data_IF_862496256211
#
_entry.id   IF_862496256211
#
_cell.length_a   1.000
_cell.length_b   1.000
_cell.length_c   1.000
_cell.angle_alpha   90.00
_cell.angle_beta   90.00
_cell.angle_gamma   90.00
#
_symmetry.space_group_name_H-M   'P 1'
#
loop_
_entity.id
_entity.type
_entity.pdbx_description
1 polymer ?
#
# COMPACT_ATOMS: atom_id res chain seq x y z
N UNK A 1 22.53 -2.77 -7.80
CA UNK A 1 21.94 -2.23 -6.01
C UNK A 1 20.56 -2.38 -6.09
N UNK A 2 20.71 -2.99 -4.77
CA UNK A 2 18.91 -2.72 -4.72
C UNK A 2 18.42 -1.99 -3.55
N UNK A 3 17.60 -1.43 -4.36
CA UNK A 3 17.13 0.22 -3.72
C UNK A 3 15.70 0.34 -2.80
N UNK A 4 15.89 0.55 -2.23
CA UNK A 4 14.64 0.74 -0.57
C UNK A 4 13.38 1.77 -1.32
N UNK A 5 12.76 0.80 -1.68
CA UNK A 5 11.28 1.87 -1.82
C UNK A 5 10.37 2.39 -0.26
N UNK A 6 9.70 3.93 -0.76
CA UNK A 6 8.40 4.16 0.14
C UNK A 6 7.31 3.31 -0.15
N UNK A 7 6.52 3.07 0.35
CA UNK A 7 4.93 2.41 0.83
C UNK A 7 4.68 3.12 -0.12
N UNK A 8 4.38 4.24 -0.57
CA UNK A 8 4.19 4.77 -1.71
C UNK A 8 4.34 4.82 -3.58
N UNK A 9 5.85 4.21 -3.34
CA UNK A 9 6.50 4.00 -4.69
C UNK A 9 6.01 2.70 -5.04
N UNK A 10 5.96 1.59 -3.67
CA UNK A 10 5.57 0.22 -3.95
C UNK A 10 4.48 0.00 -4.86
N UNK A 11 3.46 1.01 -4.23
CA UNK A 11 1.79 0.98 -4.35
C UNK A 11 1.95 1.41 -5.98
N UNK A 12 2.47 2.36 -6.68
CA UNK A 12 2.82 3.41 -7.77
C UNK A 12 3.09 2.20 -8.53
N UNK A 13 3.78 1.19 -8.49
CA UNK A 13 4.58 0.13 -9.22
C UNK A 13 3.42 -0.62 -9.07
N UNK A 14 2.33 -0.87 -8.34
CA UNK A 14 1.58 -2.25 -8.98
C UNK A 14 0.79 -1.28 -9.59
N UNK A 15 0.31 -0.16 -9.33
CA UNK A 15 -0.92 0.54 -9.80
C UNK A 15 -0.66 0.40 -11.95
N UNK A 16 1.06 1.13 -11.65
CA UNK A 16 1.31 1.02 -13.13
C UNK A 16 1.10 -0.63 -13.58
N UNK A 17 1.34 -1.66 -13.01
CA UNK A 17 1.26 -3.10 -13.37
C UNK A 17 -0.05 -3.36 -14.10
N UNK A 18 -0.83 -3.36 -13.45
CA UNK A 18 -2.27 -3.63 -13.90
C UNK A 18 -2.61 -2.62 -14.77
N UNK A 19 -1.84 -1.37 -15.84
CA UNK A 19 -2.27 -1.29 -17.15
C UNK A 19 -1.21 -1.81 -18.16
N UNK A 20 -0.57 -2.68 -17.71
CA UNK A 20 0.48 -3.58 -18.82
C UNK A 20 -0.58 -4.59 -19.89
N UNK A 21 -0.28 -4.58 -20.70
CA UNK A 21 -0.78 -5.35 -22.01
C UNK A 21 -1.47 -6.72 -21.11
N UNK A 22 -0.10 -7.72 -20.37
CA UNK A 22 -0.38 -8.99 -19.90
C UNK A 22 -1.61 -8.93 -19.08
N UNK A 23 -2.20 -7.69 -18.31
CA UNK A 23 -2.59 -7.67 -17.28
C UNK A 23 -3.62 -6.68 -16.97
N UNK A 24 -3.79 -6.40 -18.56
CA UNK A 24 -4.92 -5.38 -18.98
C UNK A 24 -6.31 -5.98 -18.91
N UNK A 25 -6.71 -7.14 -19.19
CA UNK A 25 -8.12 -7.91 -18.88
C UNK A 25 -8.61 -8.13 -17.49
N UNK A 26 -9.07 -6.92 -17.14
CA UNK A 26 -9.64 -7.28 -15.63
C UNK A 26 -8.78 -7.46 -14.64
N UNK A 27 -7.84 -7.50 -14.74
CA UNK A 27 -6.74 -8.17 -13.42
C UNK A 27 -6.50 -7.52 -12.01
N UNK A 28 -7.23 -6.37 -11.94
CA UNK A 28 -7.67 -5.36 -10.68
C UNK A 28 -7.97 -6.57 -9.36
N UNK A 29 -8.09 -7.14 -9.73
CA UNK A 29 -8.22 -8.46 -8.55
C UNK A 29 -7.05 -9.24 -7.72
N UNK A 30 -6.09 -9.69 -9.07
CA UNK A 30 -4.93 -10.37 -8.59
C UNK A 30 -4.04 -9.08 -8.21
N UNK A 31 -3.79 -7.84 -8.66
CA UNK A 31 -2.97 -7.03 -8.23
C UNK A 31 -3.56 -6.15 -6.75
N UNK A 32 -4.76 -6.44 -6.79
CA UNK A 32 -5.21 -5.79 -5.33
C UNK A 32 -4.66 -7.46 -4.28
N UNK A 33 -4.87 -8.51 -4.65
CA UNK A 33 -4.29 -9.61 -3.72
C UNK A 33 -2.68 -9.16 -3.12
N UNK A 34 -1.85 -8.88 -4.53
CA UNK A 34 -0.88 -8.58 -4.72
C UNK A 34 0.01 -7.99 -3.55
N UNK A 35 -0.82 -6.56 -3.50
CA UNK A 35 -0.58 -5.49 -2.77
C UNK A 35 -1.10 -5.88 -1.13
N UNK A 36 -2.19 -6.77 -0.74
CA UNK A 36 -2.78 -7.49 0.43
C UNK A 36 -1.46 -8.25 0.97
N UNK A 37 -0.83 -9.21 0.13
CA UNK A 37 0.76 -9.79 0.60
C UNK A 37 1.29 -9.01 1.15
N UNK A 38 1.67 -8.00 0.32
CA UNK A 38 2.93 -6.76 0.29
C UNK A 38 2.60 -5.74 1.49
N UNK A 39 1.65 -5.52 2.06
CA UNK A 39 0.95 -4.99 3.42
C UNK A 39 1.29 -5.36 4.70
N UNK A 40 1.52 -7.28 4.38
CA UNK A 40 0.91 -7.74 5.72
C UNK A 40 2.02 -7.07 6.91
N UNK A 41 3.14 -7.03 7.06
CA UNK A 41 3.91 -6.66 7.38
C UNK A 41 3.83 -5.50 8.32
N UNK A 42 3.43 -4.75 7.26
CA UNK A 42 3.10 -3.32 8.03
C UNK A 42 2.08 -3.30 8.68
N UNK A 43 0.78 -4.24 8.27
CA UNK A 43 -0.38 -4.37 8.64
C UNK A 43 -0.45 -4.97 9.82
N UNK A 44 0.40 -5.50 10.27
CA UNK A 44 0.88 -6.36 11.51
C UNK A 44 1.44 -5.47 12.95
N UNK A 45 1.69 -4.17 12.22
CA UNK A 45 2.67 -2.33 13.20
C UNK A 45 0.82 -1.96 13.27
N UNK A 46 -0.29 -1.80 12.48
CA UNK A 46 -1.64 -1.15 12.99
C UNK A 46 -2.20 -1.50 13.55
N UNK A 47 -3.05 -1.03 14.00
CA UNK A 47 -4.73 -1.15 14.63
C UNK A 47 -5.48 -2.13 13.58
N UNK A 48 -6.48 -2.97 13.85
CA UNK A 48 -6.89 -3.44 12.93
C UNK A 48 -8.15 -2.76 12.04
N UNK A 49 -8.59 -1.50 12.30
CA UNK A 49 -8.99 -0.42 11.45
C UNK A 49 -8.02 0.52 10.76
N UNK A 50 -6.87 0.48 11.02
CA UNK A 50 -6.20 1.46 9.93
C UNK A 50 -5.55 0.12 9.24
N UNK A 51 -5.34 -0.74 9.98
CA UNK A 51 -4.79 -1.77 8.49
C UNK A 51 -5.84 -2.36 7.75
N UNK A 52 -7.65 -2.18 8.24
CA UNK A 52 -8.41 -2.49 7.00
C UNK A 52 -8.57 -0.91 6.01
N UNK A 53 -8.24 -0.34 6.72
CA UNK A 53 -7.81 1.08 6.16
C UNK A 53 -7.04 1.33 4.76
N UNK A 54 -6.00 0.71 5.39
CA UNK A 54 -4.59 0.45 4.28
C UNK A 54 -4.93 -0.07 3.28
N UNK A 55 -5.37 -1.43 3.51
CA UNK A 55 -5.84 -2.51 2.72
C UNK A 55 -6.50 -1.99 1.46
N UNK A 56 -7.40 -1.30 2.06
CA UNK A 56 -8.72 -0.96 1.05
C UNK A 56 -8.77 -0.03 -0.10
N UNK A 57 -7.63 1.09 0.99
CA UNK A 57 -7.26 2.09 0.14
C UNK A 57 -6.30 1.30 -1.58
N UNK A 58 -5.54 1.16 -0.89
CA UNK A 58 -4.25 0.27 -1.73
C UNK A 58 -4.86 -0.50 -2.46
N UNK A 59 -5.62 -1.49 -2.14
CA UNK A 59 -6.21 -2.56 -3.44
C UNK A 59 -6.79 -1.44 -4.67
N UNK A 60 -7.36 -0.70 -3.92
CA UNK A 60 -8.65 0.18 -4.77
C UNK A 60 -7.84 1.21 -5.30
N UNK A 61 -6.83 1.99 -4.56
CA UNK A 61 -6.16 2.26 -5.68
C UNK A 61 -5.51 1.80 -7.23
N UNK A 62 -5.15 0.68 -6.45
CA UNK A 62 -4.25 0.26 -7.49
C UNK A 62 -5.12 -0.50 -8.93
N UNK A 63 -6.38 -1.08 -8.49
CA UNK A 63 -7.52 -1.21 -9.26
C UNK A 63 -7.88 0.36 -10.06
N UNK A 64 -7.30 1.50 -9.95
CA UNK A 64 -7.81 2.64 -10.56
C UNK A 64 -9.25 3.27 -9.89
N UNK A 65 -9.60 2.51 -8.75
CA UNK A 65 -11.17 3.33 -8.32
C UNK A 65 -10.94 4.57 -7.44
N UNK A 66 -9.71 4.40 -6.46
CA UNK A 66 -9.45 5.45 -5.73
C UNK A 66 -8.15 6.53 -6.30
N UNK A 67 -8.70 7.62 -6.21
CA UNK A 67 -7.37 8.86 -6.49
C UNK A 67 -5.93 8.63 -5.77
N UNK A 68 -4.90 8.99 -6.20
CA UNK A 68 -3.95 9.48 -6.06
C UNK A 68 -3.84 9.86 -4.80
N UNK A 69 -4.92 11.02 -4.49
CA UNK A 69 -4.26 12.08 -3.09
C UNK A 69 -5.04 10.99 -1.86
N UNK A 70 -6.30 10.66 -2.52
CA UNK A 70 -6.52 9.66 -1.10
C UNK A 70 -5.49 8.73 -0.77
N UNK A 71 -5.16 7.77 -1.17
CA UNK A 71 -3.83 7.00 -1.18
C UNK A 71 -2.63 7.74 -0.53
N UNK A 72 -2.63 8.86 -1.14
CA UNK A 72 -1.43 9.67 0.08
C UNK A 72 -1.52 10.42 1.56
N UNK A 73 -2.62 10.71 1.14
CA UNK A 73 -2.94 10.68 2.94
C UNK A 73 -2.99 9.41 3.90
N UNK A 74 -4.01 8.35 3.32
CA UNK A 74 -3.46 7.49 4.08
C UNK A 74 -2.17 6.85 4.30
N UNK A 75 -1.31 6.69 3.31
CA UNK A 75 0.49 6.93 3.79
C UNK A 75 0.90 7.34 4.74
N UNK A 76 0.46 8.70 4.49
CA UNK A 76 0.84 9.89 5.43
C UNK A 76 0.68 9.31 7.00
N UNK A 77 -0.51 9.16 7.11
CA UNK A 77 -0.98 8.81 8.17
C UNK A 77 -0.20 7.51 9.03
N UNK A 78 0.22 6.05 8.18
CA UNK A 78 0.53 5.38 8.33
C UNK A 78 2.22 5.11 8.90
N UNK A 79 2.84 6.21 7.44
CA UNK A 79 4.51 6.58 7.99
C UNK A 79 4.31 7.39 9.41
N UNK A 80 3.34 7.80 9.80
CA UNK A 80 3.40 8.77 10.77
C UNK A 80 3.89 7.76 12.45
N UNK A 81 2.29 7.03 12.35
CA UNK A 81 2.32 5.49 12.80
C UNK A 81 3.21 4.65 12.96
N UNK A 82 4.32 4.66 12.14
CA UNK A 82 5.41 3.37 11.96
C UNK A 82 6.49 4.05 12.60
N UNK A 83 6.97 5.12 12.34
CA UNK A 83 8.10 6.06 12.77
C UNK A 83 8.39 6.46 14.02
N UNK A 84 6.59 6.54 14.68
CA UNK A 84 6.52 6.84 15.83
C UNK A 84 6.60 5.57 17.10
N UNK A 85 6.12 3.94 16.38
CA UNK A 85 6.86 2.91 16.79
C UNK A 85 8.31 2.85 17.25
N UNK A 86 8.81 3.05 15.87
CA UNK A 86 9.95 2.77 15.61
C UNK A 86 11.30 3.57 16.24
N UNK A 87 10.60 5.09 17.13
CA UNK A 87 11.16 5.91 18.17
C UNK A 87 10.56 5.22 19.41
N UNK A 88 9.68 4.69 19.65
CA UNK A 88 9.37 3.90 20.90
C UNK A 88 10.37 2.62 21.40
N UNK A 89 10.49 1.93 20.20
CA UNK A 89 11.72 0.72 20.38
C UNK A 89 13.04 0.76 20.39
N UNK A 90 13.11 2.41 20.52
CA UNK A 90 14.65 2.69 20.91
C UNK A 90 14.74 3.29 22.09
N UNK A 91 13.67 3.20 23.41
CA UNK A 91 14.64 3.67 24.41
C UNK A 91 13.96 2.25 25.33
#
# INVERSE_FOLDING_TARGET
MKRSLTLREALDICHQGHALAPFRFFNGNTFAVVVQQLLEEVCRQLSSVEAQILKSTAAHYVAGVVKAAELREVCQHVDGILRKKAASTKQ
#
